data_IF_434142677182
#
_entry.id   IF_434142677182
#
_cell.length_a   1.000
_cell.length_b   1.000
_cell.length_c   1.000
_cell.angle_alpha   90.00
_cell.angle_beta   90.00
_cell.angle_gamma   90.00
#
_symmetry.space_group_name_H-M   'P 1'
#
loop_
_entity.id
_entity.type
_entity.pdbx_description
1 polymer ?
#
# COMPACT_ATOMS: atom_id res chain seq x y z
N UNK A 1 49.67 -15.59 8.59
CA UNK A 1 49.08 -15.86 9.67
C UNK A 1 48.55 -13.91 9.52
N UNK A 2 47.41 -14.31 9.29
CA UNK A 2 45.77 -14.22 9.91
C UNK A 2 45.62 -13.06 10.42
N UNK A 3 45.48 -12.06 10.47
CA UNK A 3 43.91 -11.67 10.81
C UNK A 3 43.81 -9.92 10.31
N UNK A 4 43.40 -9.96 9.41
CA UNK A 4 42.71 -8.25 9.67
C UNK A 4 40.75 -8.37 10.04
N UNK A 5 40.27 -8.65 10.40
CA UNK A 5 39.08 -8.02 10.81
C UNK A 5 38.77 -6.90 11.77
N UNK A 6 37.82 -6.21 10.86
CA UNK A 6 37.10 -4.62 10.94
C UNK A 6 35.76 -5.58 10.99
N UNK A 7 34.86 -5.64 12.38
CA UNK A 7 33.78 -5.46 12.58
C UNK A 7 33.45 -4.22 12.98
N UNK A 8 32.47 -3.65 12.73
CA UNK A 8 31.37 -3.87 12.33
C UNK A 8 30.37 -3.21 13.55
N UNK A 9 30.63 -1.87 13.75
CA UNK A 9 29.51 -1.58 14.88
C UNK A 9 28.81 -0.75 14.04
N UNK A 10 27.20 -1.72 14.29
CA UNK A 10 26.15 -1.50 14.08
C UNK A 10 25.30 0.03 15.21
N UNK A 11 25.33 0.89 14.70
CA UNK A 11 24.92 1.77 15.89
C UNK A 11 23.39 1.36 15.62
N UNK A 12 22.48 0.64 16.31
CA UNK A 12 21.34 0.70 16.44
C UNK A 12 20.69 1.71 17.28
N UNK A 13 19.88 2.48 16.32
CA UNK A 13 18.96 3.41 17.01
C UNK A 13 17.45 2.61 17.18
N UNK A 14 17.67 2.70 18.52
CA UNK A 14 16.12 2.05 19.43
C UNK A 14 14.93 2.89 19.24
N UNK A 15 13.98 2.34 18.36
CA UNK A 15 12.48 3.04 18.10
C UNK A 15 11.54 2.15 19.02
N UNK A 16 11.09 1.99 19.63
CA UNK A 16 10.38 1.48 20.67
C UNK A 16 8.52 2.10 20.45
N UNK A 17 8.06 1.21 20.10
CA UNK A 17 6.59 1.99 19.76
C UNK A 17 5.79 0.99 21.22
N UNK A 18 5.20 1.44 21.85
CA UNK A 18 4.10 0.67 22.98
C UNK A 18 2.82 0.60 22.14
N UNK A 19 2.25 -0.07 22.67
CA UNK A 19 0.96 -0.42 22.48
C UNK A 19 -0.25 0.40 22.50
N UNK A 20 -1.62 0.72 22.02
CA UNK A 20 -2.51 0.89 21.68
C UNK A 20 -3.06 1.96 21.39
N UNK A 21 -3.70 2.23 20.22
CA UNK A 21 -4.04 3.15 19.48
C UNK A 21 -4.95 2.93 18.11
N UNK A 22 -6.04 3.64 17.51
CA UNK A 22 -6.64 3.67 16.74
C UNK A 22 -5.73 3.44 15.58
N UNK A 23 -6.08 2.72 14.04
CA UNK A 23 -5.07 2.40 12.99
C UNK A 23 -4.42 4.00 12.85
N UNK A 24 -3.37 3.86 13.08
CA UNK A 24 -2.91 5.48 12.40
C UNK A 24 -2.80 5.41 10.85
N UNK A 25 -3.45 6.43 9.93
CA UNK A 25 -3.76 6.80 8.98
C UNK A 25 -2.12 5.91 8.17
N UNK A 26 -2.28 5.27 7.45
CA UNK A 26 -1.53 5.16 6.25
C UNK A 26 -1.54 5.88 5.35
N UNK A 27 -1.03 6.84 4.47
CA UNK A 27 -0.75 6.97 3.31
C UNK A 27 0.24 6.76 2.16
N UNK A 28 0.19 6.12 1.20
CA UNK A 28 1.38 6.83 0.21
C UNK A 28 0.68 7.45 -1.10
N UNK A 29 1.86 8.15 -1.08
CA UNK A 29 1.65 9.42 -2.20
C UNK A 29 2.37 9.12 -3.05
N UNK A 30 2.45 9.00 -4.49
CA UNK A 30 3.03 9.14 -5.35
C UNK A 30 2.93 9.90 -6.87
N UNK A 31 3.82 10.97 -7.27
CA UNK A 31 3.94 11.74 -7.58
C UNK A 31 5.04 12.18 -8.33
N UNK A 32 5.40 11.75 -10.03
CA UNK A 32 6.12 11.49 -10.77
C UNK A 32 5.64 11.66 -12.93
N UNK A 33 6.16 12.22 -13.19
CA UNK A 33 5.83 12.25 -14.47
C UNK A 33 6.47 10.50 -15.18
N UNK A 34 5.84 9.53 -15.73
CA UNK A 34 5.91 8.59 -16.49
C UNK A 34 5.87 8.53 -17.83
N UNK A 35 6.35 7.87 -17.95
CA UNK A 35 5.71 7.48 -20.08
C UNK A 35 4.20 6.69 -19.62
N UNK A 36 3.42 6.69 -20.85
CA UNK A 36 2.36 5.77 -21.01
C UNK A 36 2.55 4.08 -20.65
N UNK A 37 4.09 3.40 -21.25
CA UNK A 37 4.38 2.23 -21.03
C UNK A 37 4.48 2.21 -19.27
N UNK A 38 5.45 2.51 -18.88
CA UNK A 38 5.56 2.88 -17.40
C UNK A 38 4.11 2.78 -16.65
N UNK A 39 3.18 3.66 -16.95
CA UNK A 39 1.98 4.07 -15.92
C UNK A 39 1.26 2.53 -16.94
N UNK A 40 0.80 1.92 -17.73
CA UNK A 40 0.53 0.89 -18.39
C UNK A 40 0.81 -0.49 -17.02
N UNK A 41 2.22 -0.59 -17.05
CA UNK A 41 2.75 -1.43 -16.63
C UNK A 41 2.53 -1.78 -15.02
N UNK A 42 2.35 -0.29 -14.52
CA UNK A 42 1.89 -0.02 -13.29
C UNK A 42 0.23 -0.15 -12.65
N UNK A 43 -0.52 0.13 -13.66
CA UNK A 43 -1.94 -0.59 -13.53
C UNK A 43 -2.12 -1.44 -13.66
N UNK A 44 -0.84 -2.96 -14.54
CA UNK A 44 -1.50 -3.73 -15.01
C UNK A 44 -0.97 -4.18 -13.16
N UNK A 45 -0.22 -3.89 -12.58
CA UNK A 45 0.00 -4.64 -11.54
C UNK A 45 -0.67 -4.14 -10.72
N UNK A 46 -1.20 -3.32 -10.44
CA UNK A 46 -2.24 -3.25 -9.30
C UNK A 46 -3.65 -3.58 -9.72
N UNK A 47 -4.01 -4.31 -11.15
CA UNK A 47 -4.89 -4.99 -11.25
C UNK A 47 -4.59 -6.74 -11.17
N UNK A 48 -3.27 -7.27 -11.60
CA UNK A 48 -3.05 -8.25 -10.77
C UNK A 48 -3.21 -8.68 -9.28
N UNK A 49 -2.20 -7.99 -8.09
CA UNK A 49 -3.42 -7.51 -6.69
C UNK A 49 -4.80 -7.84 -6.67
N UNK A 50 -5.32 -7.06 -7.27
CA UNK A 50 -6.94 -7.00 -7.14
C UNK A 50 -7.14 -7.92 -7.38
N UNK A 51 -6.91 -9.15 -8.43
CA UNK A 51 -7.18 -10.69 -9.12
C UNK A 51 -6.81 -11.41 -7.61
N UNK A 52 -5.66 -11.42 -7.01
CA UNK A 52 -4.85 -11.86 -6.09
C UNK A 52 -5.43 -11.72 -4.62
N UNK A 53 -6.32 -10.95 -4.42
CA UNK A 53 -7.38 -10.50 -3.54
C UNK A 53 -6.03 -9.71 -2.22
N UNK A 54 -5.34 -9.49 -3.01
CA UNK A 54 -4.28 -8.58 -2.27
C UNK A 54 -3.08 -7.74 -2.85
N UNK A 55 -2.61 -6.44 -2.70
CA UNK A 55 -2.16 -6.08 -3.34
C UNK A 55 -1.17 -4.80 -2.12
N UNK A 56 0.34 -5.17 -2.67
CA UNK A 56 1.32 -4.26 -1.97
C UNK A 56 1.60 -3.01 -2.45
N UNK A 57 1.60 -1.70 -2.31
CA UNK A 57 1.80 -0.32 -2.72
C UNK A 57 2.99 0.08 -2.01
N UNK A 58 4.72 0.25 -2.51
CA UNK A 58 5.83 0.45 -1.90
C UNK A 58 6.26 2.17 -2.37
N UNK A 59 6.51 2.58 -1.69
CA UNK A 59 7.34 4.01 -1.80
C UNK A 59 8.12 4.97 -0.76
N UNK A 60 9.02 5.08 -1.23
CA UNK A 60 9.99 6.14 -0.30
C UNK A 60 10.32 5.31 1.09
N UNK A 61 10.63 3.84 0.63
CA UNK A 61 10.65 2.72 2.33
C UNK A 61 9.13 2.45 2.62
N UNK A 62 8.37 2.99 2.93
CA UNK A 62 6.63 2.85 3.01
C UNK A 62 6.33 1.91 2.23
N UNK A 63 5.93 0.55 2.82
CA UNK A 63 4.86 -0.32 2.05
C UNK A 63 3.44 -0.64 2.96
N UNK A 64 2.93 -0.22 2.15
CA UNK A 64 0.93 -0.45 2.30
C UNK A 64 0.68 -1.55 1.75
N UNK A 65 0.14 -2.87 2.46
CA UNK A 65 -0.44 -4.12 2.11
C UNK A 65 -2.05 -3.85 2.62
N UNK A 66 -2.65 -3.72 1.30
CA UNK A 66 -4.24 -3.58 1.07
C UNK A 66 -4.87 -5.03 0.50
N UNK A 67 -6.10 -5.54 0.82
CA UNK A 67 -6.39 -6.32 0.84
C UNK A 67 -8.26 -5.94 0.60
N UNK A 68 -8.66 -6.24 -0.84
CA UNK A 68 -9.82 -5.61 -1.50
C UNK A 68 -10.57 -7.18 -0.56
N UNK A 69 -11.97 -6.55 -0.99
CA UNK A 69 -12.86 -7.39 -0.35
C UNK A 69 -13.88 -7.97 -1.68
N UNK A 70 -15.11 -8.87 -1.84
CA UNK A 70 -15.84 -9.19 -2.66
C UNK A 70 -16.48 -8.28 -3.25
N UNK A 71 -16.66 -7.18 -2.35
CA UNK A 71 -17.23 -5.98 -3.25
C UNK A 71 -16.53 -4.53 -3.14
N UNK A 72 -16.79 -3.99 -4.23
CA UNK A 72 -15.97 -2.89 -4.06
C UNK A 72 -17.04 -1.79 -4.99
N UNK A 73 -16.78 -0.62 -4.14
CA UNK A 73 -17.65 1.03 -4.60
C UNK A 73 -16.20 1.23 -6.13
N UNK A 74 -17.06 1.96 -7.00
CA UNK A 74 -15.70 2.33 -8.06
C UNK A 74 -16.59 3.68 -8.73
N UNK A 75 -15.87 4.74 -8.46
CA UNK A 75 -15.95 5.92 -9.25
C UNK A 75 -15.08 6.60 -10.06
N UNK A 76 -15.37 6.59 -11.76
CA UNK A 76 -14.69 7.28 -13.06
C UNK A 76 -15.13 8.61 -13.56
N UNK A 77 -14.18 9.16 -13.58
CA UNK A 77 -14.38 10.80 -13.77
C UNK A 77 -13.53 10.63 -15.45
N UNK A 78 -13.80 11.32 -16.18
CA UNK A 78 -13.00 11.34 -17.31
C UNK A 78 -13.41 13.11 -17.59
N UNK A 79 -12.39 13.67 -18.05
CA UNK A 79 -12.36 15.40 -18.35
C UNK A 79 -11.49 15.56 -19.36
N UNK A 80 -12.05 16.56 -20.75
CA UNK A 80 -11.08 16.26 -21.82
C UNK A 80 -11.52 18.19 -22.03
N UNK A 81 -10.37 18.39 -21.89
CA UNK A 81 -10.64 20.31 -22.11
C UNK A 81 -8.95 20.61 -23.18
N UNK A 82 -8.92 21.74 -23.95
CA UNK A 82 -8.31 21.75 -24.68
C UNK A 82 -6.91 21.76 -23.83
N UNK A 83 -6.19 21.20 -24.81
CA UNK A 83 -4.69 20.65 -24.50
C UNK A 83 -4.66 19.37 -23.33
N UNK A 84 -5.57 18.69 -22.88
CA UNK A 84 -5.33 18.09 -21.45
C UNK A 84 -6.48 17.18 -21.40
N UNK A 85 -5.89 15.84 -21.36
CA UNK A 85 -6.87 14.84 -20.66
C UNK A 85 -6.66 14.29 -19.63
N UNK A 86 -7.81 13.78 -18.96
CA UNK A 86 -7.65 13.53 -17.24
C UNK A 86 -8.54 12.25 -17.37
N UNK A 87 -7.87 11.26 -16.77
CA UNK A 87 -9.05 9.75 -15.95
C UNK A 87 -8.33 10.19 -14.51
N UNK A 88 -9.40 9.75 -13.91
CA UNK A 88 -9.44 9.73 -12.25
C UNK A 88 -10.28 8.60 -11.97
N UNK A 89 -9.29 7.50 -11.36
CA UNK A 89 -10.45 6.39 -10.70
C UNK A 89 -10.39 6.57 -9.04
N UNK A 90 -11.34 6.35 -8.45
CA UNK A 90 -11.51 6.17 -7.12
C UNK A 90 -12.18 4.45 -6.80
N UNK A 91 -11.51 4.15 -6.01
CA UNK A 91 -11.54 2.26 -6.16
C UNK A 91 -11.60 2.63 -4.34
N UNK A 92 -12.63 2.11 -3.28
CA UNK A 92 -12.45 1.84 -2.37
C UNK A 92 -13.55 0.06 -1.97
N UNK A 93 -12.93 -0.13 -0.57
CA UNK A 93 -13.91 -0.96 -0.17
C UNK A 93 -13.88 -0.74 1.44
N UNK A 94 -15.11 -1.36 1.86
CA UNK A 94 -14.82 -1.50 3.67
C UNK A 94 -14.48 -2.69 3.92
N UNK A 95 -13.48 -2.25 5.41
CA UNK A 95 -12.44 -3.41 5.94
C UNK A 95 -14.01 -4.35 6.40
N UNK A 96 -14.05 -5.59 6.75
CA UNK A 96 -15.19 -6.07 7.59
C UNK A 96 -14.47 -6.25 9.36
N UNK A 97 -15.22 -5.78 10.20
CA UNK A 97 -14.74 -5.50 11.31
C UNK A 97 -14.48 -7.22 11.63
N UNK A 98 -13.04 -7.36 12.32
CA UNK A 98 -12.15 -8.43 13.10
C UNK A 98 -13.40 -8.54 14.37
N UNK A 99 -14.03 -9.88 13.32
CA UNK A 99 -14.96 -10.56 14.73
C UNK A 99 -13.87 -11.14 15.78
N UNK A 100 -13.41 -10.27 16.38
CA UNK A 100 -12.96 -10.87 17.53
C UNK A 100 -13.72 -11.03 18.66
N UNK A 101 -14.54 -11.97 18.66
CA UNK A 101 -15.45 -12.79 20.12
C UNK A 101 -15.83 -14.35 19.62
N UNK A 102 -14.42 -14.54 20.25
CA UNK A 102 -14.54 -15.97 20.53
C UNK A 102 -15.07 -15.95 22.35
N UNK A 103 -16.63 -16.41 22.42
CA UNK A 103 -16.92 -16.63 23.60
C UNK A 103 -16.92 -18.08 23.30
N UNK A 104 -16.20 -18.38 24.55
CA UNK A 104 -15.86 -19.96 25.02
C UNK A 104 -16.81 -19.75 26.29
N UNK A 105 -17.99 -20.66 26.19
CA UNK A 105 -18.77 -20.66 26.89
C UNK A 105 -18.69 -22.28 27.40
N UNK A 106 -18.34 -22.81 28.82
CA UNK A 106 -18.38 -24.06 29.08
C UNK A 106 -19.79 -24.58 29.40
#
# INVERSE_FOLDING_TARGET
MSNMEHQGEMDAAAVEVENGGEPERAEIKYESPMSLAEATSYFESIVAGMRAGHMRVSHEGTTLTLEPRDSVEVAVKAVRKKGKEKISFEVEWRMSPTSDLQIESE
#
